data_IF_697374464771
#
_entry.id   IF_697374464771
#
_cell.length_a   1.000
_cell.length_b   1.000
_cell.length_c   1.000
_cell.angle_alpha   90.00
_cell.angle_beta   90.00
_cell.angle_gamma   90.00
#
_symmetry.space_group_name_H-M   'P 1'
#
loop_
_entity.id
_entity.type
_entity.pdbx_description
1 polymer ?
#
# COMPACT_ATOMS: atom_id res chain seq x y z
N UNK A 1 12.33 -17.70 41.31
CA UNK A 1 11.47 -16.46 42.28
C UNK A 1 11.35 -15.02 41.07
N UNK A 2 10.24 -14.51 40.87
CA UNK A 2 9.45 -13.71 40.30
C UNK A 2 9.92 -12.07 40.71
N UNK A 3 10.81 -11.86 40.42
CA UNK A 3 11.99 -10.56 41.07
C UNK A 3 10.92 -9.27 41.03
N UNK A 4 9.76 -9.05 40.07
CA UNK A 4 8.86 -8.29 39.61
C UNK A 4 7.87 -8.25 40.88
N UNK A 5 7.32 -9.61 41.32
CA UNK A 5 6.59 -9.94 42.30
C UNK A 5 7.24 -9.54 43.57
N UNK A 6 8.20 -10.01 44.08
CA UNK A 6 8.80 -9.63 44.93
C UNK A 6 9.41 -8.27 45.42
N UNK A 7 9.22 -7.50 44.28
CA UNK A 7 9.71 -6.03 44.15
C UNK A 7 8.60 -5.31 44.08
N UNK A 8 7.13 -5.67 44.06
CA UNK A 8 5.55 -4.97 43.97
C UNK A 8 5.24 -5.19 45.27
N UNK A 9 5.97 -6.03 45.90
CA UNK A 9 5.12 -6.33 47.33
C UNK A 9 6.36 -5.50 48.62
N UNK A 10 7.65 -5.09 48.13
CA UNK A 10 8.42 -4.21 49.14
C UNK A 10 7.86 -2.65 49.05
N UNK A 11 7.38 -2.06 50.17
CA UNK A 11 6.42 -0.83 50.29
C UNK A 11 5.88 -0.46 48.96
N UNK A 12 4.46 -0.78 48.88
CA UNK A 12 3.40 0.21 48.31
C UNK A 12 2.96 1.39 49.08
N UNK A 13 4.27 2.21 49.45
CA UNK A 13 4.08 3.61 49.67
C UNK A 13 4.76 4.40 49.23
N UNK A 14 6.28 3.40 48.74
CA UNK A 14 7.76 4.06 48.29
C UNK A 14 7.74 4.49 47.15
N UNK A 15 6.50 3.58 46.29
CA UNK A 15 6.70 3.50 44.62
C UNK A 15 5.64 3.47 44.10
N UNK A 16 4.90 4.98 44.13
CA UNK A 16 4.04 5.60 43.58
C UNK A 16 4.13 5.40 42.13
N UNK A 17 4.38 4.18 41.26
CA UNK A 17 4.22 3.70 40.27
C UNK A 17 3.37 4.55 39.25
N UNK A 18 3.41 6.29 39.61
CA UNK A 18 2.50 6.82 38.10
C UNK A 18 3.43 6.89 36.95
N UNK A 19 2.97 6.31 36.12
CA UNK A 19 3.19 6.35 34.74
C UNK A 19 3.20 7.77 34.03
N UNK A 20 2.43 8.52 34.63
CA UNK A 20 2.36 10.55 33.64
C UNK A 20 3.49 11.06 34.61
N UNK A 21 4.10 10.34 35.66
CA UNK A 21 5.30 11.04 36.43
C UNK A 21 6.69 10.47 35.89
N UNK A 22 6.32 9.17 35.24
CA UNK A 22 7.45 7.99 35.23
C UNK A 22 9.04 9.20 34.78
N UNK A 23 8.73 10.18 33.60
CA UNK A 23 9.46 10.79 32.87
C UNK A 23 10.05 12.39 33.40
N UNK A 24 9.33 12.42 34.78
CA UNK A 24 9.48 13.82 35.33
C UNK A 24 10.99 13.68 36.26
N UNK A 25 11.10 12.62 36.71
CA UNK A 25 12.33 12.70 37.68
C UNK A 25 14.18 12.54 36.63
N UNK A 26 14.70 12.65 37.30
CA UNK A 26 16.48 11.83 36.90
C UNK A 26 16.35 10.51 37.16
N UNK A 27 16.39 9.45 36.28
CA UNK A 27 16.83 8.08 36.45
C UNK A 27 18.16 7.71 36.72
N UNK A 28 18.67 7.51 37.95
CA UNK A 28 20.27 7.61 37.70
C UNK A 28 20.02 6.13 39.25
N UNK A 29 21.22 5.58 38.86
CA UNK A 29 21.70 4.27 39.71
C UNK A 29 22.85 3.56 39.57
N UNK A 30 23.55 3.96 40.75
CA UNK A 30 24.86 3.85 40.64
C UNK A 30 25.76 4.51 40.07
N UNK A 31 25.50 6.06 39.92
CA UNK A 31 26.83 6.85 38.70
C UNK A 31 25.77 6.79 37.76
N UNK A 32 25.36 5.58 37.04
CA UNK A 32 25.13 5.81 35.38
C UNK A 32 23.10 6.28 35.46
N UNK A 33 23.43 7.40 34.28
CA UNK A 33 22.30 7.82 34.17
C UNK A 33 21.34 7.15 32.94
N UNK A 34 20.11 7.13 33.40
CA UNK A 34 19.06 6.20 32.36
C UNK A 34 18.22 7.28 31.60
N UNK A 35 17.93 7.58 32.56
CA UNK A 35 16.73 9.34 32.12
C UNK A 35 17.33 11.03 32.58
N UNK A 36 17.05 11.81 31.66
CA UNK A 36 17.37 13.10 32.43
C UNK A 36 15.88 13.85 32.19
N UNK A 37 15.36 14.18 33.34
CA UNK A 37 14.05 14.92 33.05
C UNK A 37 14.25 16.13 32.29
N UNK A 38 15.11 17.41 32.99
CA UNK A 38 15.30 17.90 32.82
C UNK A 38 17.04 18.54 32.66
N UNK A 39 17.56 19.10 31.88
CA UNK A 39 18.99 19.79 31.95
C UNK A 39 19.00 20.98 31.69
N UNK A 40 20.16 21.89 32.24
CA UNK A 40 20.31 23.19 31.72
C UNK A 40 19.87 23.94 30.65
N UNK A 41 19.62 23.24 29.58
CA UNK A 41 19.72 23.11 28.30
C UNK A 41 17.85 23.28 27.63
N UNK A 42 17.28 23.14 28.44
CA UNK A 42 15.77 22.94 28.43
C UNK A 42 15.63 20.94 28.87
N UNK A 43 14.26 20.84 28.07
CA UNK A 43 13.63 19.44 28.59
C UNK A 43 15.13 18.10 28.15
N UNK A 44 15.27 17.44 28.93
CA UNK A 44 16.68 16.91 28.95
C UNK A 44 16.45 15.20 27.84
N UNK A 45 16.56 14.12 28.31
CA UNK A 45 16.53 12.79 27.01
C UNK A 45 15.28 12.93 26.45
N UNK A 46 14.15 13.74 27.49
CA UNK A 46 12.65 13.78 25.70
C UNK A 46 13.17 14.32 24.47
N UNK A 47 14.18 15.14 24.57
CA UNK A 47 14.57 15.87 23.45
C UNK A 47 15.05 15.23 22.54
N UNK A 48 15.81 14.38 22.77
CA UNK A 48 16.16 13.45 21.37
C UNK A 48 15.07 12.24 21.12
N UNK A 49 14.83 11.92 22.25
CA UNK A 49 13.62 11.09 21.79
C UNK A 49 11.99 11.50 20.49
N UNK A 50 12.30 13.07 21.00
CA UNK A 50 11.25 13.74 20.44
C UNK A 50 11.91 14.19 18.90
N UNK A 51 13.49 14.33 18.79
CA UNK A 51 14.15 14.45 17.40
C UNK A 51 14.46 13.21 16.60
N UNK A 52 14.16 12.41 17.53
CA UNK A 52 14.08 10.77 16.35
C UNK A 52 12.47 10.59 15.85
N UNK A 53 11.97 10.96 16.69
CA UNK A 53 9.98 10.54 16.37
C UNK A 53 9.99 11.31 14.79
N UNK A 54 10.62 12.78 15.16
CA UNK A 54 10.35 13.62 14.24
C UNK A 54 11.32 13.53 12.86
N UNK A 55 12.00 12.39 12.62
CA UNK A 55 12.73 12.67 11.64
C UNK A 55 11.70 11.39 10.49
N UNK A 56 11.80 12.27 9.39
CA UNK A 56 11.06 11.83 7.77
C UNK A 56 12.13 10.61 7.12
N UNK A 57 12.79 10.12 7.68
CA UNK A 57 13.81 8.80 7.36
C UNK A 57 13.63 7.94 7.86
N UNK A 58 11.96 7.07 7.60
CA UNK A 58 12.20 5.60 7.87
C UNK A 58 12.29 5.30 7.02
N UNK A 59 13.04 3.72 7.13
CA UNK A 59 13.43 2.60 5.93
C UNK A 59 12.20 2.25 5.83
N UNK A 60 11.42 2.05 5.20
CA UNK A 60 10.40 0.90 5.11
C UNK A 60 10.45 0.02 3.82
N UNK A 61 10.76 -1.00 4.95
CA UNK A 61 10.80 -2.36 3.30
C UNK A 61 9.34 -2.93 3.71
N UNK A 62 8.80 -3.67 2.09
CA UNK A 62 7.84 -4.69 2.38
C UNK A 62 8.71 -5.46 1.99
N UNK A 63 7.96 -7.34 2.72
CA UNK A 63 8.79 -8.52 2.21
C UNK A 63 8.05 -8.81 0.57
N UNK A 64 8.73 -8.60 -0.24
CA UNK A 64 7.87 -9.49 -1.41
C UNK A 64 7.83 -10.93 -1.84
N UNK A 65 6.86 -11.89 -1.95
CA UNK A 65 7.05 -13.26 -1.74
C UNK A 65 6.15 -13.80 -3.25
N UNK A 66 5.78 -15.07 -2.98
CA UNK A 66 4.95 -15.69 -4.21
C UNK A 66 3.77 -16.20 -3.57
N UNK A 67 2.73 -15.85 -3.84
CA UNK A 67 1.49 -16.58 -3.50
C UNK A 67 1.55 -18.43 -3.63
N UNK A 68 1.38 -18.27 -2.34
CA UNK A 68 0.97 -20.22 -2.27
C UNK A 68 0.01 -20.52 -1.65
N UNK A 69 -0.56 -21.51 -1.62
CA UNK A 69 -1.61 -21.99 -0.93
C UNK A 69 -2.62 -22.25 -1.93
N UNK A 70 -4.03 -21.90 -1.78
CA UNK A 70 -5.16 -22.20 -2.77
C UNK A 70 -4.57 -21.40 -4.24
N UNK A 71 -5.15 -22.63 -5.02
CA UNK A 71 -4.75 -22.34 -6.84
C UNK A 71 -5.90 -21.28 -7.47
N UNK A 72 -7.13 -21.65 -6.75
CA UNK A 72 -8.62 -21.13 -7.67
C UNK A 72 -9.67 -21.15 -6.32
N UNK A 73 -11.09 -20.57 -6.63
CA UNK A 73 -11.54 -20.63 -6.29
C UNK A 73 -12.42 -22.39 -6.49
N UNK A 74 -12.82 -22.98 -4.99
CA UNK A 74 -12.88 -24.35 -4.88
C UNK A 74 -14.38 -24.82 -5.87
N UNK A 75 -15.32 -23.84 -5.21
CA UNK A 75 -16.80 -23.86 -6.47
C UNK A 75 -16.11 -23.69 -7.82
N UNK A 76 -16.35 -24.16 -9.04
CA UNK A 76 -16.15 -24.39 -10.09
C UNK A 76 -17.61 -23.07 -10.56
N UNK A 77 -17.45 -22.72 -11.66
CA UNK A 77 -18.83 -21.91 -12.17
C UNK A 77 -19.31 -23.41 -13.60
N UNK A 78 -20.40 -23.03 -13.83
CA UNK A 78 -20.92 -23.19 -15.29
C UNK A 78 -20.73 -22.79 -16.49
N UNK A 79 -20.50 -23.78 -17.50
CA UNK A 79 -20.29 -23.21 -19.13
C UNK A 79 -20.81 -21.84 -19.13
N UNK A 80 -21.37 -21.04 -18.72
CA UNK A 80 -22.21 -19.78 -18.98
C UNK A 80 -21.51 -18.89 -18.62
N UNK A 81 -20.90 -18.80 -17.36
CA UNK A 81 -19.96 -17.41 -16.86
C UNK A 81 -18.70 -17.96 -17.00
N UNK A 82 -18.07 -18.98 -17.97
CA UNK A 82 -16.59 -19.88 -17.94
C UNK A 82 -16.18 -19.66 -19.18
N UNK A 83 -14.64 -18.43 -19.02
CA UNK A 83 -14.31 -17.52 -20.31
C UNK A 83 -13.02 -18.83 -19.93
N UNK A 84 -12.44 -19.00 -21.88
CA UNK A 84 -11.14 -20.28 -21.96
C UNK A 84 -10.11 -19.57 -21.73
N UNK A 85 -9.78 -17.90 -21.50
CA UNK A 85 -8.41 -17.39 -21.07
C UNK A 85 -8.15 -17.51 -19.95
N UNK A 86 -8.83 -17.65 -18.87
CA UNK A 86 -8.95 -17.48 -17.61
C UNK A 86 -9.77 -18.57 -16.41
N UNK A 87 -9.75 -19.59 -17.06
CA UNK A 87 -10.79 -20.47 -16.18
C UNK A 87 -9.65 -21.89 -16.91
N UNK A 88 -9.52 -23.13 -15.28
CA UNK A 88 -9.04 -23.99 -15.09
C UNK A 88 -9.98 -25.48 -15.34
N UNK A 89 -9.84 -25.98 -16.39
CA UNK A 89 -10.98 -27.54 -16.43
C UNK A 89 -10.95 -28.34 -15.00
N UNK A 90 -12.36 -28.54 -15.42
CA UNK A 90 -12.55 -29.25 -14.17
C UNK A 90 -11.77 -31.10 -14.58
N UNK A 91 -11.55 -31.63 -15.47
CA UNK A 91 -10.71 -32.65 -15.70
C UNK A 91 -9.27 -32.50 -16.74
N UNK A 92 -8.14 -32.21 -16.70
CA UNK A 92 -7.33 -32.20 -16.97
C UNK A 92 -7.24 -33.24 -18.39
N UNK A 93 -7.01 -34.42 -17.56
CA UNK A 93 -6.72 -35.51 -18.38
C UNK A 93 -8.02 -35.88 -19.35
N UNK A 94 -8.90 -35.29 -19.21
CA UNK A 94 -10.01 -36.02 -19.77
C UNK A 94 -10.31 -35.03 -20.91
N UNK A 95 -9.80 -35.21 -22.32
CA UNK A 95 -9.96 -34.48 -23.39
C UNK A 95 -11.34 -33.56 -23.82
N UNK A 96 -12.44 -34.46 -23.70
CA UNK A 96 -13.90 -34.18 -23.69
C UNK A 96 -13.77 -32.86 -22.61
N UNK A 97 -13.63 -32.79 -21.32
CA UNK A 97 -13.99 -32.17 -20.28
C UNK A 97 -12.90 -31.00 -20.01
N UNK A 98 -12.18 -30.56 -20.94
CA UNK A 98 -11.50 -29.51 -21.13
C UNK A 98 -11.92 -28.46 -21.72
N UNK A 99 -12.49 -28.71 -22.33
CA UNK A 99 -13.11 -27.33 -22.89
C UNK A 99 -14.35 -26.98 -21.80
N UNK A 100 -14.19 -25.44 -20.86
CA UNK A 100 -14.36 -24.88 -20.02
C UNK A 100 -16.00 -24.14 -20.92
N UNK A 101 -15.72 -24.15 -21.78
CA UNK A 101 -16.88 -23.16 -22.31
C UNK A 101 -18.16 -24.39 -22.36
N UNK A 102 -18.37 -25.90 -22.34
CA UNK A 102 -18.90 -26.67 -22.75
C UNK A 102 -19.36 -27.00 -21.11
N UNK A 103 -18.26 -27.09 -20.04
CA UNK A 103 -18.51 -28.17 -19.02
C UNK A 103 -17.85 -27.01 -17.92
N UNK A 104 -17.93 -25.69 -17.92
CA UNK A 104 -17.54 -25.06 -16.64
C UNK A 104 -16.33 -25.12 -16.42
N UNK A 105 -15.68 -24.21 -14.97
CA UNK A 105 -14.53 -24.59 -14.78
C UNK A 105 -14.06 -23.72 -13.62
N UNK A 106 -13.19 -24.07 -13.05
CA UNK A 106 -12.39 -23.05 -11.77
C UNK A 106 -12.60 -21.44 -12.49
N UNK A 107 -12.03 -20.67 -11.23
CA UNK A 107 -12.02 -19.70 -11.40
C UNK A 107 -11.30 -18.50 -10.56
N UNK A 108 -10.97 -18.00 -10.56
CA UNK A 108 -10.36 -16.68 -9.49
C UNK A 108 -8.73 -17.22 -9.24
N UNK A 109 -8.26 -17.70 -10.41
CA UNK A 109 -6.65 -18.14 -9.95
C UNK A 109 -5.72 -17.32 -9.29
N UNK A 110 -5.35 -17.17 -8.21
CA UNK A 110 -4.28 -16.50 -7.46
C UNK A 110 -3.07 -16.27 -8.20
N UNK A 111 -2.75 -15.07 -8.05
CA UNK A 111 -1.36 -15.04 -8.73
C UNK A 111 -0.28 -15.17 -8.11
N UNK A 112 0.58 -15.90 -8.37
CA UNK A 112 1.90 -16.53 -7.57
C UNK A 112 3.22 -15.36 -7.69
N UNK A 113 3.50 -15.12 -9.10
CA UNK A 113 4.44 -14.15 -9.64
C UNK A 113 4.10 -13.51 -10.46
N UNK A 114 4.67 -12.09 -11.42
CA UNK A 114 4.88 -11.40 -12.32
C UNK A 114 5.81 -11.62 -13.15
N UNK A 115 5.75 -12.07 -14.33
CA UNK A 115 6.82 -11.59 -15.30
C UNK A 115 6.82 -10.31 -16.39
N UNK A 116 8.02 -10.11 -17.02
CA UNK A 116 8.17 -9.02 -17.62
C UNK A 116 8.78 -9.62 -19.30
N UNK A 117 7.97 -9.13 -20.00
CA UNK A 117 8.25 -9.93 -21.41
C UNK A 117 8.17 -9.36 -22.43
N UNK A 118 9.05 -9.17 -23.62
CA UNK A 118 8.89 -8.55 -24.82
C UNK A 118 8.48 -9.50 -26.01
N UNK A 119 7.03 -9.34 -26.60
CA UNK A 119 6.47 -10.23 -27.66
C UNK A 119 6.08 -9.15 -29.22
N UNK A 120 6.19 -9.99 -30.14
CA UNK A 120 5.14 -9.13 -31.26
C UNK A 120 6.68 -9.84 -32.51
N UNK A 121 5.92 -9.39 -33.67
CA UNK A 121 7.04 -9.04 -34.27
C UNK A 121 8.15 -8.00 -34.39
N UNK A 122 9.87 -8.58 -35.38
CA UNK A 122 10.58 -8.19 -34.95
C UNK A 122 10.30 -6.60 -34.94
N UNK A 123 10.11 -5.90 -36.05
CA UNK A 123 9.96 -4.98 -36.70
C UNK A 123 8.96 -4.22 -35.19
N UNK A 124 8.19 -4.33 -34.78
CA UNK A 124 7.65 -3.68 -33.82
C UNK A 124 6.62 -4.78 -32.56
N UNK A 125 8.04 -4.57 -31.81
CA UNK A 125 8.01 -5.38 -30.21
C UNK A 125 7.38 -4.47 -28.66
N UNK A 126 6.77 -5.44 -28.55
CA UNK A 126 5.72 -4.96 -27.28
C UNK A 126 6.24 -5.59 -26.07
N UNK A 127 6.42 -4.31 -25.01
CA UNK A 127 6.98 -4.59 -23.37
C UNK A 127 5.60 -4.61 -22.76
N UNK A 128 5.86 -5.64 -21.97
CA UNK A 128 4.39 -6.25 -20.59
C UNK A 128 4.68 -6.84 -19.77
N UNK A 129 4.08 -6.52 -18.69
CA UNK A 129 3.91 -7.85 -17.74
C UNK A 129 3.36 -8.60 -18.30
N UNK A 130 3.07 -9.83 -17.20
CA UNK A 130 2.48 -10.84 -17.37
C UNK A 130 2.34 -11.77 -16.10
N UNK A 131 1.44 -12.39 -15.98
CA UNK A 131 0.85 -12.96 -14.87
C UNK A 131 0.77 -14.21 -14.92
N UNK A 132 1.81 -15.28 -13.67
CA UNK A 132 1.59 -16.67 -13.62
C UNK A 132 1.16 -16.91 -12.22
N UNK A 133 -0.19 -17.58 -12.42
CA UNK A 133 -1.05 -18.21 -11.45
C UNK A 133 -0.56 -19.26 -10.56
N UNK A 134 -0.65 -19.86 -9.64
CA UNK A 134 -0.12 -20.51 -8.85
C UNK A 134 -0.60 -22.11 -9.08
N UNK A 135 -1.48 -22.02 -9.98
CA UNK A 135 -1.67 -23.61 -10.83
C UNK A 135 -0.66 -23.64 -11.99
N UNK A 136 -0.16 -22.61 -12.63
CA UNK A 136 0.79 -23.38 -13.68
C UNK A 136 2.54 -22.89 -13.13
N UNK A 137 2.49 -22.46 -11.83
CA UNK A 137 3.51 -22.17 -11.36
C UNK A 137 4.08 -23.55 -11.13
N UNK A 138 3.60 -24.71 -10.48
CA UNK A 138 4.30 -25.59 -10.45
C UNK A 138 4.70 -26.43 -11.66
N UNK A 139 4.38 -26.22 -12.59
CA UNK A 139 4.64 -26.56 -14.33
C UNK A 139 5.75 -25.99 -14.77
N UNK A 140 6.46 -24.99 -14.35
CA UNK A 140 7.09 -23.71 -15.38
C UNK A 140 8.04 -23.56 -14.33
N UNK A 141 9.24 -24.81 -15.17
CA UNK A 141 10.65 -25.30 -14.29
C UNK A 141 11.55 -24.90 -14.88
N UNK A 142 11.69 -24.10 -16.48
CA UNK A 142 12.36 -24.05 -16.91
C UNK A 142 12.37 -22.65 -17.69
N UNK A 143 13.13 -22.02 -18.36
CA UNK A 143 12.59 -20.80 -18.77
C UNK A 143 11.96 -21.44 -20.64
N UNK A 144 12.19 -22.71 -20.89
CA UNK A 144 11.64 -23.32 -22.05
C UNK A 144 10.25 -23.37 -21.89
N UNK A 145 9.59 -23.67 -20.58
CA UNK A 145 8.48 -23.93 -20.18
C UNK A 145 7.83 -22.99 -20.14
N UNK A 146 8.64 -21.57 -19.77
CA UNK A 146 7.78 -20.30 -19.59
C UNK A 146 7.81 -19.71 -21.09
N UNK A 147 8.78 -20.09 -22.04
CA UNK A 147 8.30 -19.35 -23.59
C UNK A 147 7.29 -20.46 -23.91
N UNK A 148 6.75 -21.48 -23.92
CA UNK A 148 6.20 -22.55 -24.26
C UNK A 148 4.84 -22.29 -23.39
N UNK A 149 4.59 -21.92 -22.41
CA UNK A 149 3.46 -21.35 -21.80
C UNK A 149 3.03 -19.83 -22.40
N UNK A 150 4.18 -18.69 -22.48
CA UNK A 150 3.36 -17.63 -23.16
C UNK A 150 3.14 -18.07 -25.03
N UNK A 151 3.73 -18.94 -25.27
CA UNK A 151 3.01 -19.18 -26.99
C UNK A 151 1.91 -19.68 -26.81
N UNK A 152 1.44 -20.89 -26.11
CA UNK A 152 0.17 -21.62 -25.76
C UNK A 152 -1.05 -20.27 -25.28
N UNK A 153 -0.74 -19.12 -24.66
CA UNK A 153 -1.40 -18.05 -24.04
C UNK A 153 -1.54 -16.79 -25.17
N UNK A 154 -0.68 -16.97 -26.57
CA UNK A 154 -0.71 -16.31 -27.54
C UNK A 154 0.25 -15.62 -28.02
N UNK A 155 1.02 -15.72 -27.10
CA UNK A 155 2.42 -14.67 -27.19
C UNK A 155 3.36 -15.04 -28.39
N UNK A 156 3.56 -13.68 -29.73
CA UNK A 156 4.26 -14.25 -30.83
C UNK A 156 5.56 -14.07 -30.31
N UNK A 157 6.57 -14.59 -30.79
CA UNK A 157 8.11 -14.45 -30.51
C UNK A 157 8.10 -13.97 -28.87
N UNK A 158 7.71 -14.15 -28.11
CA UNK A 158 8.18 -13.78 -27.02
C UNK A 158 9.53 -14.32 -26.02
N UNK A 159 10.20 -13.10 -25.63
CA UNK A 159 11.63 -12.84 -24.83
C UNK A 159 11.15 -12.91 -23.59
N UNK A 160 11.74 -13.65 -22.55
CA UNK A 160 11.97 -12.86 -21.17
C UNK A 160 12.84 -11.98 -20.71
N UNK A 161 12.37 -10.73 -20.41
CA UNK A 161 13.12 -10.21 -19.75
C UNK A 161 13.63 -10.01 -18.79
N UNK A 162 12.33 -10.35 -17.59
CA UNK A 162 12.31 -11.03 -16.05
C UNK A 162 11.53 -11.80 -15.80
N UNK A 163 12.23 -12.90 -15.44
CA UNK A 163 11.44 -14.36 -15.25
C UNK A 163 10.00 -14.19 -14.23
N UNK A 164 10.70 -13.30 -12.90
CA UNK A 164 10.47 -13.91 -11.76
C UNK A 164 10.38 -12.43 -11.01
N UNK A 165 8.97 -11.63 -11.36
CA UNK A 165 9.14 -10.89 -10.10
C UNK A 165 7.95 -10.90 -9.06
N UNK A 166 7.96 -11.34 -7.95
CA UNK A 166 7.10 -11.31 -7.30
C UNK A 166 6.08 -10.06 -6.53
N UNK A 167 5.27 -10.97 -5.73
CA UNK A 167 3.92 -10.08 -4.94
C UNK A 167 4.72 -9.25 -4.14
N UNK A 168 4.34 -7.60 -3.88
CA UNK A 168 4.89 -6.68 -3.41
C UNK A 168 5.98 -6.36 -3.84
N UNK A 169 6.82 -6.64 -5.22
CA UNK A 169 8.08 -6.03 -5.45
C UNK A 169 7.81 -4.54 -5.91
N UNK A 170 8.84 -3.66 -5.65
CA UNK A 170 9.09 -2.63 -5.54
C UNK A 170 9.12 -2.35 -7.34
N UNK A 171 7.84 -1.52 -7.88
CA UNK A 171 8.29 -0.91 -9.45
C UNK A 171 7.99 0.45 -9.19
N UNK A 172 9.40 1.23 -9.70
CA UNK A 172 9.57 2.65 -10.29
C UNK A 172 8.59 2.62 -11.08
N UNK A 173 7.69 3.56 -11.69
CA UNK A 173 7.10 4.07 -12.85
C UNK A 173 7.22 5.42 -13.18
N UNK A 174 7.49 5.66 -14.13
CA UNK A 174 7.21 6.94 -14.35
C UNK A 174 8.11 8.22 -13.14
N UNK A 175 8.78 7.60 -12.26
CA UNK A 175 9.27 8.58 -11.63
C UNK A 175 8.74 8.16 -9.88
N UNK A 176 7.39 7.33 -9.69
CA UNK A 176 7.09 7.24 -8.82
C UNK A 176 6.99 5.51 -8.17
N UNK A 177 6.65 5.29 -6.83
CA UNK A 177 7.26 3.87 -6.39
C UNK A 177 5.89 3.36 -5.92
N UNK A 178 6.06 1.84 -6.37
CA UNK A 178 4.72 1.13 -6.41
C UNK A 178 4.38 -0.13 -5.92
N UNK A 179 4.08 -0.82 -4.93
CA UNK A 179 4.23 -2.07 -5.02
C UNK A 179 3.01 -3.35 -5.78
N UNK A 180 3.93 -4.18 -6.57
CA UNK A 180 3.04 -4.50 -7.76
C UNK A 180 2.11 -5.57 -6.91
N UNK A 181 0.76 -6.22 -7.17
CA UNK A 181 0.25 -7.03 -6.26
C UNK A 181 -1.08 -7.96 -6.94
N UNK A 182 -1.25 -7.52 -8.01
CA UNK A 182 -2.10 -7.99 -9.03
C UNK A 182 -1.96 -8.13 -10.16
N UNK A 183 -2.88 -8.88 -11.24
CA UNK A 183 -3.41 -8.16 -12.62
C UNK A 183 -4.77 -8.50 -12.68
N UNK A 184 -5.45 -7.92 -13.45
CA UNK A 184 -7.33 -7.88 -13.47
C UNK A 184 -6.98 -9.03 -15.07
N UNK A 185 -8.43 -8.88 -15.36
CA UNK A 185 -8.49 -9.86 -16.87
C UNK A 185 -8.24 -8.94 -18.05
N UNK A 186 -8.67 -8.03 -17.35
CA UNK A 186 -8.42 -6.93 -19.15
C UNK A 186 -6.53 -6.69 -19.13
N UNK A 187 -5.89 -7.18 -18.53
CA UNK A 187 -4.01 -7.37 -17.92
C UNK A 187 -4.10 -5.44 -17.84
N UNK A 188 -4.97 -5.21 -16.87
CA UNK A 188 -4.25 -4.24 -15.85
C UNK A 188 -3.37 -4.26 -14.54
N UNK A 189 -2.05 -4.10 -14.42
CA UNK A 189 -1.36 -4.18 -13.24
C UNK A 189 -1.99 -3.13 -12.53
N UNK A 190 -2.42 -4.13 -11.32
CA UNK A 190 -2.60 -3.66 -9.86
C UNK A 190 -1.73 -3.15 -8.90
N UNK A 191 -1.44 -2.18 -8.26
CA UNK A 191 -0.59 -1.74 -7.34
C UNK A 191 -1.57 -0.97 -6.19
N UNK A 192 -0.37 -1.32 -5.20
CA UNK A 192 -0.38 -0.47 -3.64
C UNK A 192 0.71 0.47 -4.22
N UNK A 193 0.38 1.60 -3.50
CA UNK A 193 1.35 2.94 -3.01
C UNK A 193 1.90 2.51 -2.04
N UNK A 194 3.15 2.89 -2.76
CA UNK A 194 4.76 2.23 -2.17
C UNK A 194 5.35 4.18 -1.23
N UNK A 195 4.85 4.99 -1.86
CA UNK A 195 5.25 6.28 -1.39
C UNK A 195 4.83 6.53 -0.44
N UNK A 196 5.44 6.87 0.92
CA UNK A 196 4.56 7.33 2.10
C UNK A 196 4.46 8.92 2.31
N UNK A 197 3.74 9.33 2.74
CA UNK A 197 3.02 10.72 2.90
C UNK A 197 4.06 11.24 4.38
N UNK A 198 4.69 11.96 3.89
CA UNK A 198 5.58 12.68 4.55
C UNK A 198 5.12 14.44 4.80
N UNK A 199 4.60 14.50 6.24
CA UNK A 199 4.22 15.72 6.90
C UNK A 199 5.12 16.31 7.55
N UNK A 200 4.85 17.70 8.10
CA UNK A 200 5.41 18.38 9.82
C UNK A 200 4.55 17.63 10.62
N UNK A 201 5.07 17.55 11.93
CA UNK A 201 4.71 16.65 12.83
C UNK A 201 3.45 17.55 13.94
N UNK A 202 3.13 18.90 13.19
CA UNK A 202 1.88 19.84 13.77
C UNK A 202 0.58 19.22 12.76
N UNK A 203 0.84 18.40 11.48
CA UNK A 203 -0.56 17.92 10.83
C UNK A 203 -0.32 16.46 11.46
N UNK A 204 0.95 15.47 11.73
CA UNK A 204 0.80 14.47 11.79
C UNK A 204 0.06 14.00 12.89
N UNK A 205 0.15 14.88 14.25
CA UNK A 205 -0.46 15.05 15.26
C UNK A 205 -1.95 15.39 14.74
N UNK A 206 -2.08 15.92 13.86
CA UNK A 206 -3.56 16.58 14.00
C UNK A 206 -4.57 15.63 13.04
N UNK A 207 -3.48 15.17 12.03
CA UNK A 207 -4.12 13.45 11.12
C UNK A 207 -4.12 12.75 12.54
N UNK A 208 -3.87 12.09 13.44
CA UNK A 208 -4.09 11.17 14.36
C UNK A 208 -5.51 11.39 14.95
N UNK A 209 -6.00 12.96 15.00
CA UNK A 209 -7.48 13.34 15.73
C UNK A 209 -8.35 13.17 15.16
N UNK A 210 -8.25 13.65 13.79
CA UNK A 210 -9.14 13.26 12.72
C UNK A 210 -9.62 11.55 12.56
N UNK A 211 -8.34 10.88 12.91
CA UNK A 211 -8.41 9.36 12.48
C UNK A 211 -9.16 9.02 13.70
N UNK A 212 -8.66 9.41 15.16
CA UNK A 212 -10.45 9.25 16.25
C UNK A 212 -11.60 9.88 15.85
N UNK A 213 -11.62 10.39 15.31
CA UNK A 213 -12.80 11.42 15.41
C UNK A 213 -13.35 10.57 13.74
N UNK A 214 -12.88 10.09 12.76
CA UNK A 214 -13.77 9.17 11.83
C UNK A 214 -14.08 8.42 12.03
N UNK A 215 -13.21 7.34 12.83
CA UNK A 215 -13.54 6.13 13.47
C UNK A 215 -15.08 6.29 14.48
N UNK A 216 -14.92 7.35 15.13
CA UNK A 216 -16.07 7.81 15.97
C UNK A 216 -17.56 8.02 14.75
N UNK A 217 -17.17 8.79 14.04
CA UNK A 217 -18.16 8.84 13.09
C UNK A 217 -18.97 7.64 12.24
N UNK A 218 -17.97 6.79 12.37
CA UNK A 218 -18.42 5.49 11.98
C UNK A 218 -19.45 4.74 12.50
N UNK A 219 -19.29 5.32 13.86
CA UNK A 219 -20.20 4.31 15.20
C UNK A 219 -21.31 5.06 15.02
N UNK A 220 -22.46 3.40 15.59
CA UNK A 220 -24.12 3.21 15.31
C UNK A 220 -24.51 4.61 16.51
N UNK A 221 -25.53 5.15 16.60
CA UNK A 221 -26.13 6.09 17.38
C UNK A 221 -26.18 5.84 18.61
N UNK A 222 -26.68 4.38 19.00
CA UNK A 222 -26.31 4.10 20.54
C UNK A 222 -24.76 4.09 21.15
N UNK A 223 -23.93 4.32 20.04
CA UNK A 223 -22.38 4.28 20.62
C UNK A 223 -21.46 5.73 20.67
N UNK A 224 -22.84 6.53 20.28
CA UNK A 224 -21.81 8.00 20.12
C UNK A 224 -22.61 9.09 21.27
N UNK A 225 -23.01 8.27 22.35
CA UNK A 225 -23.44 9.39 23.85
C UNK A 225 -22.43 9.89 24.56
N UNK A 226 -21.22 9.13 24.26
CA UNK A 226 -19.93 9.74 25.35
C UNK A 226 -18.24 10.49 24.35
N UNK A 227 -18.73 10.47 23.10
CA UNK A 227 -18.14 11.05 22.24
C UNK A 227 -17.29 12.66 22.58
N UNK A 228 -16.49 12.54 23.12
CA UNK A 228 -15.68 14.64 22.94
C UNK A 228 -15.22 14.45 22.09
N UNK A 229 -15.41 14.98 21.16
CA UNK A 229 -14.65 15.93 20.38
C UNK A 229 -13.50 16.87 20.38
N UNK A 230 -12.29 17.27 20.21
CA UNK A 230 -11.43 17.43 19.87
C UNK A 230 -12.05 19.00 19.48
N UNK A 231 -12.09 19.92 20.74
CA UNK A 231 -12.25 21.41 20.06
C UNK A 231 -11.10 21.79 19.11
N UNK A 232 -10.04 21.56 19.06
CA UNK A 232 -9.37 22.19 17.76
C UNK A 232 -9.29 21.40 16.57
N UNK A 233 -10.65 20.69 16.71
CA UNK A 233 -10.83 20.26 14.79
C UNK A 233 -11.99 21.11 14.53
N UNK A 234 -11.25 22.12 13.81
CA UNK A 234 -12.42 22.82 12.93
C UNK A 234 -12.01 23.26 11.72
N UNK A 235 -12.98 24.25 11.03
CA UNK A 235 -12.82 24.48 9.26
C UNK A 235 -12.36 24.64 8.95
N UNK A 236 -11.55 25.51 9.68
CA UNK A 236 -9.84 27.02 9.57
C UNK A 236 -8.54 25.51 10.01
N UNK A 237 -8.88 24.87 10.71
CA UNK A 237 -7.85 23.69 11.03
C UNK A 237 -7.54 22.40 9.54
N UNK A 238 -8.90 22.44 9.70
CA UNK A 238 -9.04 20.95 8.32
C UNK A 238 -8.92 21.76 6.88
N UNK A 239 -9.33 23.07 6.79
CA UNK A 239 -8.79 23.82 5.45
C UNK A 239 -7.30 23.90 5.43
N UNK A 240 -6.57 24.42 6.28
CA UNK A 240 -5.09 24.33 6.43
C UNK A 240 -4.68 23.01 6.19
N UNK A 241 -4.34 21.90 6.27
CA UNK A 241 -4.25 20.66 6.06
C UNK A 241 -4.71 20.54 4.64
N UNK A 242 -5.78 20.51 4.35
CA UNK A 242 -6.72 19.99 3.12
C UNK A 242 -5.71 20.89 1.87
N UNK A 243 -4.81 21.65 2.64
CA UNK A 243 -4.01 23.10 1.45
C UNK A 243 -2.99 22.50 1.84
N UNK A 244 -2.36 21.77 2.77
CA UNK A 244 -1.12 21.35 2.77
C UNK A 244 -0.97 19.67 2.14
N UNK A 245 -1.80 18.93 2.14
CA UNK A 245 -1.90 17.73 1.49
C UNK A 245 -2.37 18.36 -0.14
N UNK A 246 -2.96 19.04 -0.58
CA UNK A 246 -3.21 19.63 -2.12
C UNK A 246 -1.87 19.95 -2.67
N UNK A 247 -1.05 20.92 -2.14
CA UNK A 247 0.10 21.11 -2.32
C UNK A 247 1.15 20.09 -2.58
N UNK A 248 1.19 19.07 -1.22
CA UNK A 248 1.91 17.84 -2.08
C UNK A 248 1.79 16.97 -2.95
N UNK A 249 0.11 16.61 -3.83
CA UNK A 249 -0.16 16.04 -4.59
C UNK A 249 -0.17 16.64 -6.05
N UNK A 250 0.32 17.77 -5.84
CA UNK A 250 0.35 18.97 -7.05
C UNK A 250 1.90 18.90 -7.37
N UNK A 251 2.65 19.50 -6.25
CA UNK A 251 4.01 19.76 -6.15
C UNK A 251 5.03 18.79 -6.12
N UNK A 252 5.02 17.71 -5.68
CA UNK A 252 5.73 16.34 -4.93
C UNK A 252 5.92 15.18 -5.98
N UNK A 253 6.43 14.46 -5.47
CA UNK A 253 6.30 13.02 -6.28
C UNK A 253 5.35 12.86 -6.26
N UNK A 254 3.91 13.06 -5.64
CA UNK A 254 3.16 12.78 -5.82
C UNK A 254 2.18 13.46 -7.18
N UNK A 255 2.38 14.19 -7.89
CA UNK A 255 2.41 14.32 -9.26
C UNK A 255 2.30 13.36 -10.10
N UNK A 256 3.45 12.53 -9.69
CA UNK A 256 3.60 11.48 -10.83
C UNK A 256 3.03 10.14 -10.50
N UNK A 257 1.96 10.12 -9.48
CA UNK A 257 1.36 8.83 -9.30
C UNK A 257 0.60 8.87 -10.62
N UNK A 258 0.50 7.66 -10.78
CA UNK A 258 -0.66 7.35 -12.08
C UNK A 258 -2.07 7.52 -12.07
N UNK A 259 -2.52 7.90 -10.95
CA UNK A 259 -3.90 8.35 -10.50
C UNK A 259 -4.02 9.82 -9.73
N UNK A 260 -3.30 10.31 -10.21
CA UNK A 260 -2.81 11.80 -9.18
C UNK A 260 -3.84 12.54 -9.07
N UNK A 261 -4.37 13.22 -7.92
CA UNK A 261 -5.40 13.51 -7.20
C UNK A 261 -5.20 15.04 -7.28
N UNK A 262 -4.18 15.53 -7.05
CA UNK A 262 -3.84 17.35 -6.83
C UNK A 262 -4.70 18.14 -7.58
N UNK A 263 -4.94 18.09 -8.56
CA UNK A 263 -5.61 19.32 -9.75
C UNK A 263 -6.96 19.30 -9.37
N UNK A 264 -7.90 17.82 -8.93
CA UNK A 264 -9.21 17.78 -8.04
C UNK A 264 -8.88 18.34 -6.92
N UNK A 265 -8.06 18.25 -5.83
CA UNK A 265 -7.98 18.65 -4.86
C UNK A 265 -7.83 20.54 -4.83
N UNK A 266 -7.12 21.10 -5.84
CA UNK A 266 -7.12 22.20 -6.54
C UNK A 266 -8.52 22.81 -6.62
N UNK A 267 -8.98 22.48 -7.80
CA UNK A 267 -9.97 22.59 -8.12
C UNK A 267 -11.14 22.22 -6.83
N UNK A 268 -11.54 21.76 -6.29
CA UNK A 268 -12.12 21.18 -4.92
C UNK A 268 -12.46 22.16 -3.95
N UNK A 269 -11.15 23.20 -3.67
CA UNK A 269 -11.03 23.42 -2.86
C UNK A 269 -12.44 24.26 -1.59
N UNK A 270 -13.16 25.21 -3.17
CA UNK A 270 -14.05 25.63 -2.80
C UNK A 270 -15.72 25.12 -2.02
N UNK A 271 -15.62 23.78 -2.91
CA UNK A 271 -16.84 22.82 -2.59
C UNK A 271 -16.21 22.33 -0.84
N UNK A 272 -14.90 21.72 -0.73
CA UNK A 272 -14.46 21.62 0.21
C UNK A 272 -14.86 22.40 1.72
N UNK A 273 -14.66 24.12 1.44
CA UNK A 273 -15.20 24.96 2.57
C UNK A 273 -16.79 24.71 3.08
N UNK A 274 -17.52 24.59 2.01
CA UNK A 274 -19.12 24.28 2.42
C UNK A 274 -19.36 23.23 3.13
N UNK A 275 -18.57 22.15 3.03
CA UNK A 275 -18.59 20.79 3.76
C UNK A 275 -18.91 20.64 5.28
N UNK A 276 -19.99 20.45 5.88
CA UNK A 276 -19.55 20.16 7.31
C UNK A 276 -18.24 19.46 7.76
N UNK A 277 -17.92 19.46 9.07
CA UNK A 277 -17.07 19.15 10.01
C UNK A 277 -16.84 17.73 9.64
N UNK A 278 -17.86 17.07 9.74
CA UNK A 278 -17.70 15.58 9.38
C UNK A 278 -17.25 14.52 8.30
N UNK A 279 -17.73 15.45 7.19
CA UNK A 279 -17.32 15.56 5.70
C UNK A 279 -16.18 15.80 5.26
N UNK A 280 -15.54 17.04 6.16
CA UNK A 280 -14.63 17.74 5.85
C UNK A 280 -13.18 16.48 6.82
N UNK A 281 -13.62 16.00 7.69
CA UNK A 281 -12.83 14.72 8.35
C UNK A 281 -12.79 13.77 7.79
N UNK A 282 -14.23 13.13 7.31
CA UNK A 282 -13.58 12.15 5.72
C UNK A 282 -13.13 12.15 4.67
N UNK A 283 -12.92 12.74 3.99
CA UNK A 283 -12.24 13.61 2.65
C UNK A 283 -11.09 13.72 3.21
N UNK A 284 -10.59 14.24 4.31
CA UNK A 284 -8.97 14.12 4.73
C UNK A 284 -8.67 13.10 5.20
N UNK A 285 -9.12 12.74 5.70
CA UNK A 285 -8.97 10.62 5.71
C UNK A 285 -8.73 10.00 5.05
N UNK A 286 -9.56 10.41 3.87
CA UNK A 286 -9.39 9.43 2.87
C UNK A 286 -7.98 9.79 1.89
N UNK A 287 -7.78 11.11 1.61
CA UNK A 287 -6.55 11.77 1.06
C UNK A 287 -5.40 10.94 1.62
N UNK A 288 -5.59 11.02 3.03
CA UNK A 288 -3.97 10.49 3.75
C UNK A 288 -4.26 8.91 3.41
N UNK A 289 -5.06 7.86 3.88
CA UNK A 289 -5.31 6.76 3.06
C UNK A 289 -4.65 6.34 1.95
N UNK A 290 -5.14 7.19 0.91
CA UNK A 290 -4.86 7.04 -0.46
C UNK A 290 -3.24 7.19 -0.77
N UNK A 291 -2.88 7.42 0.37
CA UNK A 291 -1.05 7.51 0.15
C UNK A 291 -0.67 6.57 0.69
N UNK A 292 -1.13 5.77 1.98
CA UNK A 292 -1.19 4.49 2.47
C UNK A 292 -0.55 3.26 1.56
N UNK A 293 -0.01 2.12 2.40
CA UNK A 293 -0.29 1.01 1.41
C UNK A 293 -1.79 -0.05 1.27
N UNK A 294 -2.30 0.51 2.44
CA UNK A 294 -3.74 -0.28 2.43
C UNK A 294 -4.75 0.30 0.80
N UNK A 295 -5.01 -0.96 0.82
CA UNK A 295 -6.15 -0.64 -0.50
C UNK A 295 -7.38 -0.21 0.27
N UNK A 296 -7.90 1.01 -0.45
CA UNK A 296 -9.49 1.55 -0.34
C UNK A 296 -10.17 1.94 -1.80
N UNK A 297 -11.27 2.11 -1.59
CA UNK A 297 -12.04 3.17 -2.53
C UNK A 297 -12.77 4.23 -1.42
N UNK A 298 -12.44 5.35 -2.19
CA UNK A 298 -13.62 6.57 -1.88
C UNK A 298 -13.82 7.19 -3.02
N UNK A 299 -14.52 8.40 -2.81
CA UNK A 299 -15.16 9.51 -3.66
C UNK A 299 -14.88 10.65 -3.41
N UNK A 300 -14.60 11.51 -4.38
CA UNK A 300 -14.25 12.86 -4.35
C UNK A 300 -15.54 13.52 -5.36
N UNK A 301 -16.28 12.87 -5.22
CA UNK A 301 -17.53 13.45 -6.07
C UNK A 301 -18.21 15.00 -5.34
N UNK A 302 -17.42 15.34 -3.89
CA UNK A 302 -17.98 16.30 -2.96
C UNK A 302 -17.12 17.45 -3.74
N UNK A 303 -15.83 17.12 -4.51
CA UNK A 303 -15.47 17.90 -4.63
C UNK A 303 -15.45 18.48 -6.10
N UNK A 304 -16.41 17.87 -6.90
CA UNK A 304 -16.40 18.20 -8.41
C UNK A 304 -15.54 16.64 -9.08
N UNK A 305 -15.16 15.61 -7.99
CA UNK A 305 -13.79 14.50 -8.96
C UNK A 305 -14.76 13.43 -9.33
N UNK A 306 -14.04 12.27 -9.36
CA UNK A 306 -14.48 11.04 -9.60
C UNK A 306 -15.46 10.18 -8.68
N UNK A 307 -16.25 9.34 -8.46
CA UNK A 307 -17.02 8.84 -7.82
C UNK A 307 -15.96 7.77 -7.17
N UNK A 308 -15.02 7.65 -8.24
CA UNK A 308 -14.55 6.03 -6.96
C UNK A 308 -12.93 6.58 -7.76
N UNK A 309 -11.91 6.36 -6.68
CA UNK A 309 -11.24 6.95 -6.58
C UNK A 309 -9.96 5.70 -5.57
N UNK A 310 -8.90 5.37 -5.48
CA UNK A 310 -8.15 4.61 -4.76
C UNK A 310 -7.38 3.41 -5.65
N UNK A 311 -8.47 2.87 -6.28
CA UNK A 311 -7.35 1.38 -7.07
C UNK A 311 -6.27 1.94 -7.97
N UNK A 312 -5.48 1.71 -7.45
CA UNK A 312 -4.08 1.79 -8.55
C UNK A 312 -3.91 1.04 -9.53
N UNK A 313 -4.53 1.35 -11.06
CA UNK A 313 -4.59 0.30 -12.04
C UNK A 313 -3.83 0.91 -13.11
N UNK A 314 -3.13 0.41 -13.78
CA UNK A 314 -2.96 0.98 -15.20
C UNK A 314 -2.31 -0.16 -16.08
N UNK A 315 -2.58 -0.03 -17.89
CA UNK A 315 -1.99 -1.00 -18.38
C UNK A 315 -1.08 -2.10 -18.19
N UNK A 316 -1.08 -3.05 -18.34
CA UNK A 316 0.06 -4.10 -18.27
C UNK A 316 1.44 -3.85 -19.39
N UNK A 317 0.85 -3.37 -20.67
CA UNK A 317 1.57 -2.95 -21.71
C UNK A 317 1.98 -1.30 -21.05
N UNK A 318 3.99 -1.75 -21.33
CA UNK A 318 4.45 -0.62 -20.59
C UNK A 318 5.57 -0.57 -22.03
N UNK A 319 5.13 -0.39 -23.21
CA UNK A 319 5.99 -0.04 -24.44
C UNK A 319 5.80 1.52 -24.13
N UNK A 320 5.13 2.30 -24.02
CA UNK A 320 5.11 3.91 -24.05
C UNK A 320 5.39 4.29 -22.88
N UNK A 321 5.56 3.29 -21.51
CA UNK A 321 6.59 4.06 -19.88
C UNK A 321 7.78 4.59 -20.73
N UNK A 322 7.40 5.87 -20.21
CA UNK A 322 9.32 6.66 -20.07
C UNK A 322 10.26 5.94 -19.04
N UNK A 323 9.70 5.67 -18.09
CA UNK A 323 10.49 4.41 -16.98
C UNK A 323 9.56 3.71 -16.08
N UNK A 324 10.20 1.93 -16.48
CA UNK A 324 10.19 1.39 -15.37
C UNK A 324 10.67 -0.01 -15.36
N UNK A 325 11.17 0.42 -13.72
CA UNK A 325 12.76 -0.33 -13.26
C UNK A 325 11.67 -1.40 -11.93
N UNK A 326 12.54 -2.43 -12.00
CA UNK A 326 12.54 -3.36 -10.72
C UNK A 326 13.34 -2.73 -9.80
N UNK A 327 13.04 -2.58 -8.52
CA UNK A 327 13.55 -1.98 -7.35
C UNK A 327 13.62 -3.09 -6.31
N UNK A 328 14.96 -3.76 -6.15
CA UNK A 328 14.91 -4.27 -4.63
C UNK A 328 15.44 -3.90 -3.38
N UNK A 329 14.70 -4.33 -2.36
CA UNK A 329 15.59 -3.55 -1.00
C UNK A 329 16.34 -5.19 -0.55
N UNK A 330 17.38 -4.71 0.37
CA UNK A 330 17.54 -5.89 1.67
C UNK A 330 16.16 -5.69 2.29
N UNK A 331 16.68 -6.89 3.30
CA UNK A 331 15.67 -7.38 4.60
C UNK A 331 15.34 -5.76 5.16
N UNK A 332 16.47 -4.91 5.49
CA UNK A 332 16.73 -3.75 5.78
C UNK A 332 16.13 -2.64 5.95
N UNK A 333 16.20 -2.79 4.23
CA UNK A 333 16.71 -1.60 3.34
C UNK A 333 17.66 -0.79 3.15
N UNK A 334 18.68 -1.24 3.58
CA UNK A 334 19.90 -0.93 3.55
C UNK A 334 20.68 -0.77 2.25
N UNK A 335 20.81 -2.13 1.54
CA UNK A 335 21.19 -1.95 0.02
C UNK A 335 20.39 -2.24 -0.63
N UNK A 336 20.39 -1.67 -1.87
CA UNK A 336 19.48 -1.60 -2.65
C UNK A 336 19.89 -1.84 -4.20
N UNK A 337 19.54 -2.26 -4.87
CA UNK A 337 19.28 -2.75 -6.48
C UNK A 337 18.40 -2.48 -7.08
N UNK A 338 18.77 -2.02 -8.56
CA UNK A 338 17.77 -1.38 -9.80
C UNK A 338 17.99 -2.53 -10.70
N UNK A 339 16.67 -2.55 -11.59
CA UNK A 339 16.73 -3.18 -12.95
C UNK A 339 15.65 -2.32 -13.57
N UNK A 340 16.78 -1.98 -14.53
CA UNK A 340 15.87 -1.30 -15.94
C UNK A 340 14.97 -2.32 -16.77
N UNK A 341 13.47 -2.63 -17.04
CA UNK A 341 12.70 -3.21 -17.43
C UNK A 341 12.69 -2.97 -18.80
N UNK A 342 12.60 -1.87 -19.34
CA UNK A 342 12.87 -1.16 -20.97
C UNK A 342 13.90 -1.38 -21.94
N UNK A 343 15.16 -0.81 -20.54
CA UNK A 343 16.62 -1.21 -21.67
C UNK A 343 16.91 -2.74 -22.15
N UNK A 344 16.44 -3.39 -21.47
CA UNK A 344 16.80 -5.30 -22.26
C UNK A 344 15.94 -5.47 -23.06
#
# INVERSE_FOLDING_TARGET
MNFVKTEARRDGRNYDYNLYKMYSKDIIRNGEKAWIATSEQGPGTIRLVKETMGRNTPIITRQAFEQRGELFNLQPVGKYSAKKDNYVPLKINDEKMQDVSKYGGYTSLNPSYFIFIEHGPEKKRKKCFEVIHSYYAAQIKTEKDLIDFLLQKGYKNPRVINARIKKNALIKYNGYFLYIIGMDARKNIEFSNATAMCLKNKYTQYVCKLEKMNKAILLSEKQKTNLHWDEKITCESNLELYRELTEKHLHSIYQRHPRSIGKCLADGEGAFKLLDIEEQVKIICDIVQYTSFQRGVFSLKVLGGPKEVGRIRISGNMTEAKECKLVNYSITGMYKTEMDLLKK
#
